data_IF_832007192425
#
_entry.id   IF_832007192425
#
_cell.length_a   1.000
_cell.length_b   1.000
_cell.length_c   1.000
_cell.angle_alpha   90.00
_cell.angle_beta   90.00
_cell.angle_gamma   90.00
#
_symmetry.space_group_name_H-M   'P 1'
#
loop_
_entity.id
_entity.type
_entity.pdbx_description
1 polymer ?
#
# COMPACT_ATOMS: atom_id res chain seq x y z
N UNK A 1 8.54 -55.58 -15.62
CA UNK A 1 9.20 -55.02 -17.06
C UNK A 1 8.20 -54.02 -17.28
N UNK A 2 8.53 -52.50 -17.87
CA UNK A 2 7.62 -51.47 -18.23
C UNK A 2 7.79 -51.18 -19.49
N UNK A 3 6.51 -51.10 -20.01
CA UNK A 3 7.31 -50.80 -21.95
C UNK A 3 7.36 -49.20 -21.73
N UNK A 4 8.30 -49.06 -22.62
CA UNK A 4 8.81 -47.70 -23.30
C UNK A 4 7.71 -47.34 -24.41
N UNK A 5 6.75 -46.60 -23.99
CA UNK A 5 6.30 -45.94 -25.46
C UNK A 5 7.16 -44.68 -25.93
N UNK A 6 7.43 -44.98 -27.18
CA UNK A 6 8.09 -44.03 -27.71
C UNK A 6 6.88 -42.85 -28.40
N UNK A 7 7.43 -42.05 -27.95
CA UNK A 7 6.86 -40.60 -28.34
C UNK A 7 7.07 -40.09 -29.84
N UNK A 8 6.00 -40.17 -30.26
CA UNK A 8 5.67 -40.27 -31.74
C UNK A 8 5.51 -38.47 -31.85
N UNK A 9 6.67 -37.78 -33.07
CA UNK A 9 6.71 -36.62 -33.07
C UNK A 9 5.78 -36.13 -34.06
N UNK A 10 4.47 -35.76 -33.63
CA UNK A 10 3.55 -35.04 -34.41
C UNK A 10 4.08 -33.40 -34.90
N UNK A 11 4.62 -33.49 -35.92
CA UNK A 11 4.52 -32.22 -36.85
C UNK A 11 3.14 -31.56 -36.97
N UNK A 12 2.58 -30.34 -36.50
CA UNK A 12 1.61 -29.85 -37.19
C UNK A 12 1.53 -28.89 -38.00
N UNK A 13 1.64 -29.81 -38.99
CA UNK A 13 1.16 -28.71 -40.64
C UNK A 13 0.35 -28.87 -40.92
N UNK A 14 -0.13 -27.37 -40.31
CA UNK A 14 -1.14 -26.55 -40.82
C UNK A 14 -1.22 -26.55 -41.97
N UNK A 15 -2.39 -26.59 -43.31
CA UNK A 15 -2.75 -27.48 -43.99
C UNK A 15 -2.57 -25.77 -45.12
N UNK A 16 -1.78 -25.98 -45.93
CA UNK A 16 -2.01 -24.51 -46.97
C UNK A 16 -3.28 -24.73 -47.65
N UNK A 17 -4.23 -24.43 -47.89
CA UNK A 17 -5.86 -24.66 -48.56
C UNK A 17 -5.55 -24.09 -49.68
N UNK A 18 -4.96 -25.19 -50.96
CA UNK A 18 -5.00 -25.17 -51.86
C UNK A 18 -6.17 -24.50 -52.94
N UNK A 19 -6.05 -23.76 -53.52
CA UNK A 19 -7.21 -23.05 -54.85
C UNK A 19 -7.64 -23.84 -55.61
N UNK A 20 -8.72 -24.62 -55.65
CA UNK A 20 -9.17 -25.13 -56.33
C UNK A 20 -9.85 -24.39 -57.57
N UNK A 21 -9.45 -24.57 -58.81
CA UNK A 21 -9.30 -24.40 -59.85
C UNK A 21 -10.77 -24.59 -60.79
N UNK A 22 -11.52 -24.72 -61.42
CA UNK A 22 -12.24 -24.78 -62.69
C UNK A 22 -13.70 -24.22 -61.78
N UNK A 23 -14.35 -23.82 -63.54
CA UNK A 23 -15.44 -24.23 -64.39
C UNK A 23 -14.39 -24.17 -65.88
N UNK A 24 -15.07 -25.08 -66.60
CA UNK A 24 -14.69 -24.47 -68.11
C UNK A 24 -16.21 -23.63 -68.58
N UNK A 25 -15.55 -23.35 -69.86
CA UNK A 25 -16.46 -23.34 -70.85
C UNK A 25 -15.22 -22.72 -72.10
N UNK A 26 -15.57 -22.67 -73.39
CA UNK A 26 -14.79 -22.85 -74.28
C UNK A 26 -14.77 -20.61 -75.53
N UNK A 27 -13.66 -20.76 -76.25
CA UNK A 27 -13.65 -20.17 -77.29
C UNK A 27 -13.47 -18.37 -77.11
N UNK A 28 -12.23 -18.38 -77.35
CA UNK A 28 -11.55 -16.65 -77.77
C UNK A 28 -10.26 -16.51 -77.61
N UNK A 29 -9.86 -16.63 -79.12
CA UNK A 29 -8.28 -16.58 -79.51
C UNK A 29 -7.78 -15.63 -79.46
N UNK A 30 -6.55 -15.07 -78.88
CA UNK A 30 -5.50 -14.14 -78.68
C UNK A 30 -4.20 -14.44 -77.61
N UNK A 31 -3.21 -14.23 -78.31
CA UNK A 31 -2.07 -14.06 -77.90
C UNK A 31 -1.91 -13.17 -77.11
N UNK A 32 -1.60 -13.38 -75.42
CA UNK A 32 -0.89 -12.96 -74.58
C UNK A 32 0.09 -13.26 -74.01
N UNK A 33 1.21 -13.04 -73.94
CA UNK A 33 2.63 -12.70 -73.37
C UNK A 33 2.65 -12.74 -71.80
N UNK A 34 2.93 -13.07 -70.40
CA UNK A 34 3.48 -12.47 -69.15
C UNK A 34 1.92 -12.06 -68.70
N UNK A 35 1.18 -12.31 -68.09
CA UNK A 35 0.27 -11.81 -66.74
C UNK A 35 1.68 -11.10 -65.51
N UNK A 36 1.28 -10.15 -65.80
CA UNK A 36 1.72 -9.44 -64.52
C UNK A 36 1.49 -9.50 -63.11
N UNK A 37 2.53 -10.32 -62.36
CA UNK A 37 2.32 -10.75 -60.57
C UNK A 37 2.74 -9.24 -60.36
N UNK A 38 1.59 -8.33 -60.62
CA UNK A 38 2.29 -6.16 -60.18
C UNK A 38 1.54 -7.27 -58.81
N UNK A 39 1.99 -7.61 -57.65
CA UNK A 39 1.63 -7.37 -56.23
C UNK A 39 2.35 -6.07 -56.01
N UNK A 40 1.52 -5.83 -54.86
CA UNK A 40 1.77 -4.65 -54.66
C UNK A 40 2.76 -3.90 -53.47
N UNK A 41 4.40 -4.14 -54.28
CA UNK A 41 5.48 -3.80 -53.55
C UNK A 41 5.36 -2.61 -53.25
N UNK A 42 4.92 -2.00 -52.29
CA UNK A 42 4.78 -0.41 -51.53
C UNK A 42 6.54 -0.37 -51.47
N UNK A 43 6.84 0.30 -51.90
CA UNK A 43 8.50 0.86 -52.16
C UNK A 43 9.35 0.94 -50.27
N UNK A 44 9.29 -0.12 -49.70
CA UNK A 44 9.82 0.22 -48.07
C UNK A 44 11.13 1.52 -48.44
N UNK A 45 10.31 2.92 -47.69
CA UNK A 45 11.50 3.79 -47.17
C UNK A 45 12.63 3.38 -45.63
N UNK A 46 13.55 3.73 -45.85
CA UNK A 46 13.93 3.63 -44.50
C UNK A 46 13.84 3.79 -43.31
N UNK A 47 12.85 5.08 -43.12
CA UNK A 47 12.23 5.09 -41.71
C UNK A 47 10.78 4.03 -41.44
N UNK A 48 10.51 3.68 -42.33
CA UNK A 48 9.57 2.73 -42.52
C UNK A 48 10.09 1.45 -41.64
N UNK A 49 11.43 0.98 -42.40
CA UNK A 49 12.07 -0.05 -41.85
C UNK A 49 12.71 0.00 -39.84
N UNK A 50 13.09 1.44 -40.23
CA UNK A 50 13.55 2.00 -38.82
C UNK A 50 12.49 2.00 -37.83
N UNK A 51 11.30 2.37 -38.16
CA UNK A 51 10.29 2.33 -37.54
C UNK A 51 9.62 0.93 -37.29
N UNK A 52 9.64 -0.03 -37.84
CA UNK A 52 9.83 -1.54 -37.59
C UNK A 52 10.70 -2.31 -37.06
N UNK A 53 11.74 -1.82 -36.77
CA UNK A 53 12.96 -2.29 -36.53
C UNK A 53 12.63 -1.64 -34.89
N UNK A 54 12.39 -0.05 -34.36
CA UNK A 54 12.28 0.03 -33.04
C UNK A 54 11.00 -0.28 -32.69
N UNK A 55 9.91 -0.48 -33.15
CA UNK A 55 8.65 -1.13 -32.29
C UNK A 55 9.65 -2.64 -31.98
N UNK A 56 9.76 -3.34 -32.84
CA UNK A 56 10.15 -4.88 -32.05
C UNK A 56 11.29 -4.47 -31.49
N UNK A 57 12.39 -4.12 -31.48
CA UNK A 57 13.48 -4.15 -30.55
C UNK A 57 12.98 -3.81 -28.88
N UNK A 58 12.32 -2.61 -28.97
CA UNK A 58 11.13 -2.68 -27.70
C UNK A 58 10.37 -3.45 -26.99
N UNK A 59 9.66 -3.88 -27.90
CA UNK A 59 8.72 -5.47 -27.69
C UNK A 59 9.81 -6.25 -26.99
N UNK A 60 11.14 -6.35 -27.40
CA UNK A 60 11.38 -8.23 -27.04
C UNK A 60 12.29 -7.46 -25.85
N UNK A 61 13.05 -5.99 -25.38
CA UNK A 61 14.30 -5.74 -24.46
C UNK A 61 13.50 -6.86 -23.58
N UNK A 62 12.17 -6.94 -23.20
CA UNK A 62 11.42 -7.12 -21.60
C UNK A 62 11.07 -8.90 -21.33
N UNK A 63 11.70 -9.29 -22.38
CA UNK A 63 10.60 -10.60 -22.38
C UNK A 63 11.33 -11.94 -22.34
N UNK A 64 12.56 -11.96 -21.39
CA UNK A 64 13.24 -13.32 -21.36
C UNK A 64 12.90 -14.17 -20.74
N UNK A 65 11.12 -14.05 -19.87
CA UNK A 65 10.93 -15.30 -19.63
C UNK A 65 9.91 -15.93 -20.74
N UNK A 66 10.02 -15.65 -21.74
CA UNK A 66 8.89 -16.11 -23.00
C UNK A 66 9.28 -17.53 -23.07
N UNK A 67 10.80 -17.79 -23.10
CA UNK A 67 11.63 -19.50 -23.18
C UNK A 67 10.64 -20.44 -22.50
N UNK A 68 9.87 -20.00 -21.49
CA UNK A 68 9.18 -20.66 -19.94
C UNK A 68 7.79 -21.37 -21.08
N UNK A 69 7.16 -20.39 -21.90
CA UNK A 69 5.99 -21.17 -22.03
C UNK A 69 6.10 -21.49 -23.64
N UNK A 70 6.94 -20.98 -24.90
CA UNK A 70 6.81 -21.73 -26.03
C UNK A 70 8.65 -21.67 -26.20
N UNK A 71 9.45 -22.73 -25.60
CA UNK A 71 10.49 -22.94 -26.10
C UNK A 71 11.34 -22.79 -27.15
N UNK A 72 10.90 -23.50 -28.12
CA UNK A 72 10.97 -23.72 -29.79
C UNK A 72 10.90 -22.41 -30.58
N UNK A 73 9.61 -21.67 -30.31
CA UNK A 73 8.86 -20.06 -30.59
C UNK A 73 9.78 -19.32 -30.75
N UNK A 74 10.08 -19.64 -28.92
CA UNK A 74 11.34 -18.16 -28.03
C UNK A 74 12.54 -18.15 -28.85
N UNK A 75 12.90 -19.53 -29.05
CA UNK A 75 14.41 -19.74 -29.93
C UNK A 75 14.15 -19.58 -31.31
N UNK A 76 12.94 -19.80 -32.25
CA UNK A 76 12.61 -19.25 -33.17
C UNK A 76 12.82 -17.68 -33.60
N UNK A 77 11.95 -17.05 -32.70
CA UNK A 77 12.09 -15.56 -32.62
C UNK A 77 12.97 -15.09 -32.70
N UNK A 78 13.83 -15.68 -31.73
CA UNK A 78 15.74 -15.25 -31.02
C UNK A 78 16.36 -15.04 -32.47
N UNK A 79 16.55 -16.13 -33.35
CA UNK A 79 17.16 -16.09 -34.68
C UNK A 79 16.38 -15.38 -35.52
N UNK A 80 15.51 -15.38 -35.80
CA UNK A 80 15.29 -14.59 -36.91
C UNK A 80 15.13 -12.64 -36.38
N UNK A 81 14.79 -12.93 -35.49
CA UNK A 81 14.84 -11.10 -34.35
C UNK A 81 16.55 -10.77 -35.21
N UNK A 82 17.46 -11.60 -34.69
CA UNK A 82 19.05 -12.05 -35.21
C UNK A 82 19.55 -11.58 -36.49
N UNK A 83 18.86 -12.12 -37.00
CA UNK A 83 18.49 -12.12 -38.70
C UNK A 83 18.34 -10.47 -39.00
N UNK A 84 17.23 -9.86 -38.81
CA UNK A 84 16.59 -9.19 -38.47
C UNK A 84 17.54 -7.91 -38.27
N UNK A 85 17.88 -7.92 -37.35
CA UNK A 85 19.11 -7.08 -36.57
C UNK A 85 20.46 -6.88 -37.49
N UNK A 86 21.05 -7.85 -37.88
CA UNK A 86 22.17 -7.72 -39.43
C UNK A 86 21.75 -7.47 -40.72
N UNK A 87 20.35 -7.46 -41.00
CA UNK A 87 19.89 -6.91 -42.02
C UNK A 87 19.45 -5.54 -42.13
N UNK A 88 19.03 -5.29 -41.08
CA UNK A 88 18.77 -3.59 -40.51
C UNK A 88 20.50 -3.22 -40.84
N UNK A 89 21.41 -3.31 -39.89
CA UNK A 89 22.56 -2.66 -39.27
C UNK A 89 23.36 -3.00 -41.08
N UNK A 90 23.10 -3.65 -42.01
CA UNK A 90 23.07 -2.96 -43.04
C UNK A 90 22.70 -2.10 -44.15
N UNK A 91 21.45 -2.64 -43.88
CA UNK A 91 20.36 -0.89 -44.60
C UNK A 91 20.89 0.46 -43.91
N UNK A 92 21.08 0.26 -42.52
CA UNK A 92 21.80 1.55 -41.82
C UNK A 92 22.85 1.56 -42.30
N UNK A 93 23.71 1.13 -42.27
CA UNK A 93 25.30 1.83 -43.10
C UNK A 93 24.87 2.15 -44.95
N UNK A 94 24.06 1.44 -45.62
CA UNK A 94 24.06 1.75 -47.23
C UNK A 94 22.45 1.72 -47.19
N UNK A 95 21.99 2.61 -47.71
CA UNK A 95 20.48 3.17 -47.16
C UNK A 95 20.31 2.67 -49.74
N UNK A 96 20.77 2.36 -50.37
CA UNK A 96 20.95 1.77 -51.55
C UNK A 96 20.11 0.50 -51.19
N UNK A 97 20.88 -0.66 -50.30
CA UNK A 97 20.67 -2.16 -49.98
C UNK A 97 19.38 -2.25 -49.94
N UNK A 98 18.59 -1.41 -50.17
CA UNK A 98 16.75 -1.69 -49.29
C UNK A 98 16.36 -2.42 -50.99
N UNK A 99 16.68 -1.70 -52.12
CA UNK A 99 16.24 -2.42 -52.94
C UNK A 99 17.30 -3.15 -53.97
N UNK A 100 18.34 -3.63 -53.47
CA UNK A 100 19.35 -4.58 -54.17
C UNK A 100 19.32 -6.09 -53.61
N UNK A 101 19.99 -7.16 -54.22
CA UNK A 101 19.84 -8.02 -53.84
C UNK A 101 19.60 -8.99 -53.12
N UNK A 102 19.74 -9.45 -52.30
CA UNK A 102 20.22 -9.70 -50.61
C UNK A 102 21.06 -11.08 -50.72
N UNK A 103 20.64 -11.88 -51.82
CA UNK A 103 21.94 -12.93 -51.98
C UNK A 103 21.94 -13.34 -53.59
N UNK A 104 22.91 -13.90 -53.95
CA UNK A 104 23.25 -14.46 -55.40
C UNK A 104 22.48 -15.98 -55.19
N UNK A 105 21.66 -16.45 -54.31
CA UNK A 105 20.79 -17.52 -54.20
C UNK A 105 19.36 -17.18 -54.09
N UNK A 106 18.63 -15.91 -53.59
CA UNK A 106 17.49 -15.68 -53.54
C UNK A 106 17.41 -14.10 -54.28
N UNK A 107 15.77 -14.29 -54.62
CA UNK A 107 15.25 -13.20 -55.63
C UNK A 107 14.55 -12.54 -54.58
N UNK A 108 15.03 -11.86 -53.59
CA UNK A 108 14.93 -10.93 -52.56
C UNK A 108 15.74 -9.66 -52.36
N UNK A 109 15.06 -8.64 -51.83
CA UNK A 109 16.19 -7.68 -51.76
C UNK A 109 16.06 -7.46 -50.36
N UNK A 110 17.03 -6.59 -49.74
CA UNK A 110 17.27 -6.62 -48.19
C UNK A 110 16.19 -6.32 -47.55
N UNK A 111 15.12 -5.69 -47.91
CA UNK A 111 13.80 -5.02 -47.18
C UNK A 111 13.17 -6.05 -47.51
N UNK A 112 13.00 -6.80 -48.12
CA UNK A 112 12.00 -8.19 -48.25
C UNK A 112 12.44 -9.31 -47.19
N UNK A 113 13.55 -9.62 -47.59
CA UNK A 113 14.61 -10.36 -46.34
C UNK A 113 14.39 -10.26 -44.87
N UNK A 114 14.32 -8.30 -44.68
CA UNK A 114 13.96 -7.94 -43.46
C UNK A 114 12.48 -8.33 -43.25
N UNK A 115 11.45 -7.59 -43.69
CA UNK A 115 10.06 -8.08 -43.56
C UNK A 115 9.74 -9.85 -43.53
N UNK A 116 10.30 -10.83 -43.90
CA UNK A 116 10.12 -11.90 -43.91
C UNK A 116 11.01 -12.53 -42.25
N UNK A 117 11.54 -11.63 -41.90
CA UNK A 117 12.38 -11.69 -40.48
C UNK A 117 11.58 -11.49 -39.80
N UNK A 118 11.01 -10.15 -39.99
CA UNK A 118 10.14 -9.41 -39.44
C UNK A 118 8.69 -10.57 -38.91
N UNK A 119 8.46 -11.10 -40.17
CA UNK A 119 7.00 -11.74 -39.65
C UNK A 119 7.18 -12.99 -39.00
N UNK A 120 8.09 -13.63 -39.35
CA UNK A 120 8.50 -14.84 -38.31
C UNK A 120 9.31 -14.14 -37.30
N UNK A 121 9.31 -13.39 -37.13
CA UNK A 121 9.49 -12.65 -35.05
C UNK A 121 7.99 -12.63 -34.74
N UNK A 122 7.23 -11.64 -35.97
CA UNK A 122 5.81 -11.65 -35.21
C UNK A 122 5.42 -12.12 -34.77
N UNK A 123 4.65 -13.76 -35.83
CA UNK A 123 4.36 -15.01 -36.30
C UNK A 123 4.86 -16.16 -34.98
N UNK A 124 5.87 -15.68 -34.36
CA UNK A 124 6.37 -16.65 -33.28
C UNK A 124 6.22 -16.16 -32.09
N UNK A 125 5.97 -14.64 -32.18
CA UNK A 125 5.56 -13.57 -30.51
C UNK A 125 3.70 -13.90 -30.18
N UNK A 126 3.01 -13.78 -31.88
CA UNK A 126 1.58 -13.70 -30.97
C UNK A 126 1.34 -15.36 -30.93
N UNK A 127 2.12 -16.38 -31.24
CA UNK A 127 2.20 -17.61 -30.98
C UNK A 127 2.28 -18.07 -29.41
N UNK A 128 3.65 -17.14 -29.27
CA UNK A 128 4.12 -17.04 -27.33
C UNK A 128 2.58 -16.67 -26.57
N UNK A 129 2.46 -15.31 -27.39
CA UNK A 129 1.24 -14.79 -26.56
C UNK A 129 0.35 -15.61 -25.89
N UNK A 130 -0.67 -16.23 -27.21
CA UNK A 130 -1.39 -17.57 -26.76
C UNK A 130 -1.09 -18.80 -25.90
N UNK A 131 -0.14 -18.86 -26.04
CA UNK A 131 0.60 -20.02 -24.73
C UNK A 131 0.34 -19.79 -23.29
N UNK A 132 0.79 -17.88 -23.62
CA UNK A 132 1.04 -17.67 -22.11
C UNK A 132 -0.27 -17.70 -21.59
N UNK A 133 -1.16 -16.35 -21.95
CA UNK A 133 -2.28 -16.36 -21.58
C UNK A 133 -2.96 -17.72 -21.54
N UNK A 134 -3.27 -19.24 -21.92
CA UNK A 134 -3.86 -20.22 -21.80
C UNK A 134 -2.95 -21.04 -20.82
N UNK A 135 -1.91 -20.69 -20.40
CA UNK A 135 -0.87 -21.14 -19.57
C UNK A 135 -1.04 -20.55 -18.31
N UNK A 136 -1.18 -18.78 -18.29
CA UNK A 136 -1.39 -18.04 -17.36
C UNK A 136 -2.96 -18.58 -16.75
N UNK A 137 -3.60 -19.13 -17.49
CA UNK A 137 -5.55 -18.91 -16.72
C UNK A 137 -5.49 -20.63 -15.90
N UNK A 138 -4.67 -22.00 -16.61
CA UNK A 138 -4.41 -22.83 -16.27
C UNK A 138 -3.86 -23.62 -15.46
N UNK A 139 -2.31 -22.32 -15.26
CA UNK A 139 -1.21 -22.60 -14.18
C UNK A 139 -1.41 -21.77 -13.19
N UNK A 140 -2.38 -20.87 -12.99
CA UNK A 140 -2.50 -19.78 -12.50
C UNK A 140 -1.78 -19.88 -10.36
N UNK A 141 -2.50 -20.66 -9.92
CA UNK A 141 -1.81 -21.05 -8.64
C UNK A 141 -0.57 -21.59 -8.47
N UNK A 142 -0.30 -22.46 -10.03
CA UNK A 142 1.64 -23.02 -9.95
C UNK A 142 2.33 -21.92 -9.87
N UNK A 143 2.21 -20.88 -10.96
CA UNK A 143 2.89 -19.48 -10.87
C UNK A 143 3.12 -18.68 -10.01
N UNK A 144 1.49 -18.34 -8.68
CA UNK A 144 2.01 -17.63 -8.08
C UNK A 144 2.24 -18.67 -6.32
N UNK A 145 3.02 -20.01 -6.75
CA UNK A 145 3.22 -20.51 -5.89
C UNK A 145 4.78 -20.76 -5.96
N UNK A 146 5.58 -20.75 -7.54
CA UNK A 146 6.84 -20.31 -7.27
C UNK A 146 7.51 -19.55 -7.18
N UNK A 147 6.68 -17.84 -7.64
CA UNK A 147 7.13 -16.71 -7.41
C UNK A 147 7.27 -16.17 -5.52
N UNK A 148 5.98 -16.71 -5.20
CA UNK A 148 5.49 -17.27 -3.48
C UNK A 148 7.22 -17.79 -2.59
N UNK A 149 7.09 -18.83 -3.05
CA UNK A 149 8.63 -19.78 -3.29
C UNK A 149 10.11 -19.24 -3.25
N UNK A 150 9.66 -18.01 -4.50
CA UNK A 150 11.02 -17.28 -4.85
C UNK A 150 11.16 -16.21 -3.71
N UNK A 151 10.08 -15.21 -2.99
CA UNK A 151 10.28 -14.40 -2.23
C UNK A 151 10.83 -14.61 -1.25
N UNK A 152 10.06 -16.08 -0.02
CA UNK A 152 10.42 -16.76 0.66
C UNK A 152 11.97 -16.77 0.56
N UNK A 153 12.48 -17.00 -0.24
CA UNK A 153 14.18 -17.23 -0.47
C UNK A 153 14.49 -18.81 -0.67
N UNK A 154 13.70 -19.67 -0.93
CA UNK A 154 13.54 -20.89 -1.64
C UNK A 154 14.54 -21.50 -2.59
N UNK A 155 15.05 -20.46 -3.69
CA UNK A 155 15.75 -20.45 -4.49
C UNK A 155 17.31 -20.62 -3.37
N UNK A 156 17.97 -19.88 -2.79
CA UNK A 156 19.22 -19.86 -1.92
C UNK A 156 19.12 -20.34 -0.60
N UNK A 157 18.02 -20.80 -0.42
CA UNK A 157 18.17 -21.52 0.75
C UNK A 157 18.39 -23.31 0.60
N UNK A 158 17.18 -23.44 0.12
CA UNK A 158 16.84 -24.58 -0.67
C UNK A 158 17.54 -25.31 -2.11
N UNK A 159 18.35 -24.63 -2.47
CA UNK A 159 18.82 -24.94 -3.99
C UNK A 159 18.09 -26.47 -4.93
N UNK A 160 19.09 -27.22 -4.25
CA UNK A 160 18.66 -28.54 -4.51
C UNK A 160 17.42 -28.98 -5.24
N UNK A 161 16.24 -28.62 -3.88
CA UNK A 161 14.69 -28.94 -3.92
C UNK A 161 14.24 -27.69 -4.75
N UNK A 162 14.68 -26.71 -4.80
CA UNK A 162 13.87 -25.77 -5.78
C UNK A 162 14.24 -26.12 -7.41
N UNK A 163 15.95 -26.44 -7.29
CA UNK A 163 15.80 -26.77 -8.51
C UNK A 163 14.76 -28.25 -9.04
N UNK A 164 14.90 -29.35 -8.50
CA UNK A 164 14.08 -30.10 -9.02
C UNK A 164 12.67 -29.15 -9.25
N UNK A 165 11.79 -28.80 -7.93
CA UNK A 165 10.42 -28.04 -8.35
C UNK A 165 10.26 -27.47 -9.51
N UNK A 166 11.53 -26.80 -9.80
CA UNK A 166 11.57 -25.83 -10.94
C UNK A 166 11.55 -26.52 -12.27
N UNK A 167 11.84 -28.09 -12.29
CA UNK A 167 11.86 -28.59 -13.30
C UNK A 167 10.87 -29.39 -13.50
N UNK A 168 9.85 -29.89 -12.54
CA UNK A 168 8.39 -30.34 -12.25
C UNK A 168 8.00 -29.28 -12.77
N UNK A 169 7.57 -27.92 -12.63
CA UNK A 169 7.22 -26.90 -12.82
C UNK A 169 7.20 -26.76 -14.26
N UNK A 170 8.40 -26.47 -14.88
CA UNK A 170 8.40 -26.78 -16.42
C UNK A 170 7.58 -27.72 -17.09
N UNK A 171 7.37 -28.90 -16.47
CA UNK A 171 6.92 -29.87 -17.20
C UNK A 171 5.27 -29.39 -17.51
N UNK A 172 4.72 -28.65 -16.51
CA UNK A 172 3.62 -28.08 -16.47
C UNK A 172 3.00 -27.38 -18.11
N UNK A 173 4.33 -26.46 -18.60
CA UNK A 173 4.02 -25.68 -19.63
C UNK A 173 4.42 -27.02 -20.78
N UNK A 174 5.07 -27.78 -20.43
CA UNK A 174 5.03 -28.70 -21.74
C UNK A 174 3.68 -29.27 -22.00
N UNK A 175 2.65 -29.85 -21.00
CA UNK A 175 1.37 -30.36 -21.38
C UNK A 175 0.33 -29.25 -21.81
N UNK A 176 0.93 -28.15 -21.35
CA UNK A 176 -0.05 -27.11 -22.02
C UNK A 176 0.14 -26.67 -23.61
N UNK A 177 1.12 -26.62 -23.90
CA UNK A 177 2.25 -26.56 -25.40
C UNK A 177 1.44 -27.98 -26.04
N UNK A 178 1.01 -29.00 -25.21
CA UNK A 178 0.85 -29.76 -26.35
C UNK A 178 -0.76 -30.04 -26.38
N UNK A 179 -1.64 -29.21 -26.09
CA UNK A 179 -2.94 -29.13 -25.21
C UNK A 179 -3.32 -30.42 -24.37
N UNK A 180 -2.49 -30.78 -24.10
CA UNK A 180 -2.95 -31.99 -22.58
C UNK A 180 -3.23 -31.53 -21.28
N UNK A 181 -4.42 -30.61 -21.33
CA UNK A 181 -4.73 -29.80 -20.12
C UNK A 181 -5.29 -30.61 -19.15
N UNK A 182 -5.95 -31.93 -19.58
CA UNK A 182 -6.12 -32.61 -18.11
C UNK A 182 -5.21 -33.12 -17.57
N UNK A 183 -4.07 -33.65 -18.04
CA UNK A 183 -2.68 -34.29 -17.63
C UNK A 183 -1.86 -33.17 -16.89
N UNK A 184 -2.33 -31.79 -17.58
CA UNK A 184 -1.47 -30.40 -16.93
C UNK A 184 -1.80 -30.48 -15.61
N UNK A 185 -3.60 -30.58 -15.43
CA UNK A 185 -4.48 -30.50 -14.29
C UNK A 185 -3.84 -31.36 -13.05
N UNK A 186 -3.73 -32.68 -13.74
CA UNK A 186 -3.50 -33.47 -12.08
C UNK A 186 -1.73 -33.82 -11.70
N UNK A 187 -0.74 -33.13 -13.21
CA UNK A 187 0.80 -32.71 -12.56
C UNK A 187 0.63 -31.36 -11.74
N UNK A 188 0.06 -30.39 -11.98
CA UNK A 188 -0.83 -29.46 -11.22
C UNK A 188 -0.84 -29.92 -9.80
N UNK A 189 -1.69 -31.02 -9.54
CA UNK A 189 -1.94 -31.13 -8.10
C UNK A 189 -0.99 -31.89 -7.29
N UNK A 190 0.31 -33.20 -7.74
CA UNK A 190 1.53 -33.48 -7.55
C UNK A 190 2.71 -31.55 -7.14
N UNK A 191 2.56 -31.20 -8.33
CA UNK A 191 3.54 -30.05 -8.11
C UNK A 191 3.03 -29.18 -7.08
N UNK A 192 2.08 -28.90 -6.93
CA UNK A 192 1.48 -27.79 -5.99
C UNK A 192 1.52 -28.70 -4.19
N UNK A 193 1.61 -29.81 -4.11
CA UNK A 193 1.91 -30.64 -2.80
C UNK A 193 3.42 -30.71 -3.03
N UNK A 194 4.54 -31.46 -3.86
CA UNK A 194 5.51 -30.80 -3.80
C UNK A 194 6.12 -29.50 -3.17
N UNK A 195 5.61 -28.05 -3.67
CA UNK A 195 5.76 -27.31 -3.55
C UNK A 195 5.31 -26.99 -2.35
N UNK A 196 4.24 -27.01 -1.56
CA UNK A 196 3.68 -26.80 0.02
C UNK A 196 4.61 -27.78 0.90
N UNK A 197 5.66 -28.75 0.67
CA UNK A 197 6.70 -29.39 1.25
C UNK A 197 7.83 -28.47 1.34
N UNK A 198 8.03 -27.91 0.13
CA UNK A 198 9.34 -27.31 0.24
C UNK A 198 9.19 -25.79 0.88
N UNK A 199 7.66 -24.90 1.13
CA UNK A 199 7.12 -24.02 1.51
C UNK A 199 7.19 -24.09 3.17
N UNK A 200 6.84 -25.28 3.92
CA UNK A 200 7.20 -25.83 5.21
C UNK A 200 8.73 -25.70 5.39
N UNK A 201 9.40 -26.07 4.59
CA UNK A 201 11.24 -26.33 5.25
C UNK A 201 11.73 -25.33 4.96
N UNK A 202 10.94 -23.86 4.05
CA UNK A 202 11.62 -22.73 3.57
C UNK A 202 11.42 -22.09 5.24
N UNK A 203 10.01 -22.08 5.15
CA UNK A 203 9.38 -21.62 6.51
C UNK A 203 9.94 -21.56 7.78
N UNK A 204 10.22 -23.09 7.69
CA UNK A 204 10.78 -23.40 9.21
C UNK A 204 11.86 -23.26 9.46
N UNK A 205 12.98 -23.04 8.41
CA UNK A 205 14.54 -22.72 8.68
C UNK A 205 14.62 -21.16 8.81
N UNK A 206 13.83 -20.53 7.83
CA UNK A 206 13.64 -19.12 8.03
C UNK A 206 13.38 -18.65 9.78
N UNK A 207 11.86 -19.27 10.02
CA UNK A 207 11.32 -18.64 11.87
C UNK A 207 11.47 -19.61 12.90
N UNK A 208 11.48 -20.95 12.82
CA UNK A 208 11.60 -22.30 13.54
C UNK A 208 13.18 -22.31 14.51
N UNK A 209 13.94 -22.34 12.97
CA UNK A 209 15.13 -22.83 13.48
C UNK A 209 16.33 -21.62 13.97
N UNK A 210 16.02 -20.50 13.87
CA UNK A 210 16.94 -18.98 14.86
C UNK A 210 16.34 -19.46 16.30
N UNK A 211 14.87 -20.11 16.37
CA UNK A 211 14.32 -20.13 18.03
C UNK A 211 14.77 -21.42 18.45
N UNK A 212 15.23 -22.06 17.66
CA UNK A 212 15.86 -23.70 18.35
C UNK A 212 17.41 -23.38 18.49
N UNK A 213 18.26 -22.62 17.50
CA UNK A 213 19.41 -22.29 17.77
C UNK A 213 19.84 -21.43 18.93
N UNK A 214 18.45 -20.32 19.32
CA UNK A 214 18.44 -19.76 20.91
C UNK A 214 17.82 -20.21 21.92
N UNK A 215 17.79 -21.36 22.11
CA UNK A 215 17.66 -22.52 22.74
C UNK A 215 18.35 -23.54 23.28
N UNK A 216 18.98 -24.27 21.92
CA UNK A 216 20.23 -24.65 22.70
C UNK A 216 21.50 -23.73 23.09
N UNK A 217 21.68 -22.32 22.93
CA UNK A 217 22.28 -21.98 23.55
C UNK A 217 22.08 -21.21 25.19
N UNK A 218 20.70 -22.01 25.37
CA UNK A 218 20.17 -21.94 26.82
C UNK A 218 20.53 -23.28 27.46
N UNK A 219 20.39 -24.20 26.89
CA UNK A 219 20.94 -25.35 27.35
C UNK A 219 22.46 -25.46 27.40
N UNK A 220 23.21 -24.64 26.44
CA UNK A 220 24.79 -24.68 26.62
C UNK A 220 25.11 -24.16 27.89
N UNK A 221 24.68 -23.13 28.39
CA UNK A 221 24.24 -22.16 29.53
C UNK A 221 23.98 -22.60 30.99
N UNK A 222 23.30 -24.21 30.82
CA UNK A 222 22.95 -24.73 31.98
C UNK A 222 21.34 -24.33 32.59
N UNK A 223 20.78 -23.08 32.03
CA UNK A 223 19.67 -22.64 32.23
C UNK A 223 18.54 -23.57 32.37
N UNK A 224 18.53 -25.45 31.61
CA UNK A 224 17.90 -26.07 32.13
C UNK A 224 17.36 -26.28 33.18
N UNK A 225 18.81 -26.71 33.78
CA UNK A 225 19.08 -27.19 34.96
C UNK A 225 18.20 -26.53 36.27
N UNK A 226 18.67 -24.96 35.89
CA UNK A 226 18.72 -23.78 36.71
C UNK A 226 16.69 -23.79 36.98
N UNK A 227 16.25 -23.74 36.03
CA UNK A 227 14.54 -23.48 35.61
C UNK A 227 14.41 -24.06 34.83
N UNK A 228 14.32 -24.98 34.54
CA UNK A 228 13.39 -26.59 34.19
C UNK A 228 11.97 -25.89 34.26
N UNK A 229 11.59 -25.55 34.86
CA UNK A 229 10.05 -25.52 34.49
C UNK A 229 9.60 -24.15 33.43
N UNK A 230 10.59 -22.88 33.64
CA UNK A 230 10.59 -22.16 32.43
C UNK A 230 11.08 -22.48 31.00
N UNK A 231 12.55 -23.20 30.88
CA UNK A 231 12.77 -24.10 30.07
C UNK A 231 12.05 -25.14 29.24
N UNK A 232 11.08 -25.45 29.78
CA UNK A 232 10.16 -26.95 29.20
C UNK A 232 9.30 -25.87 28.76
N UNK A 233 8.57 -24.70 29.31
CA UNK A 233 7.52 -23.80 28.83
C UNK A 233 7.94 -23.34 27.17
N UNK A 234 9.73 -22.57 27.52
CA UNK A 234 9.62 -22.24 26.14
C UNK A 234 9.98 -23.37 25.00
N UNK A 235 10.10 -24.81 25.73
CA UNK A 235 10.22 -25.86 24.54
C UNK A 235 9.23 -25.61 23.93
N UNK A 236 8.20 -26.00 24.79
CA UNK A 236 6.69 -26.40 24.20
C UNK A 236 6.41 -25.35 23.69
N UNK A 237 6.33 -23.72 23.84
CA UNK A 237 5.79 -22.46 23.19
C UNK A 237 6.91 -22.85 21.43
N UNK A 238 7.71 -23.10 21.51
CA UNK A 238 8.82 -23.64 20.12
C UNK A 238 8.00 -24.32 19.23
N UNK A 239 7.87 -25.69 20.24
CA UNK A 239 7.01 -26.39 19.44
C UNK A 239 5.55 -26.00 18.96
N UNK A 240 4.76 -25.74 19.64
CA UNK A 240 3.42 -24.75 19.35
C UNK A 240 3.78 -23.80 17.75
N UNK A 241 4.56 -22.99 18.55
CA UNK A 241 5.41 -22.36 16.86
C UNK A 241 5.78 -22.86 15.58
N UNK A 242 6.42 -23.95 15.54
CA UNK A 242 6.37 -24.71 14.57
C UNK A 242 5.29 -25.66 13.81
N UNK A 243 4.63 -26.20 15.42
CA UNK A 243 2.95 -26.52 14.59
C UNK A 243 2.30 -25.36 14.00
N UNK A 244 2.40 -24.24 14.28
CA UNK A 244 1.77 -23.34 13.82
C UNK A 244 2.46 -22.83 11.85
N UNK A 245 3.28 -22.70 12.41
CA UNK A 245 4.22 -22.50 10.84
C UNK A 245 3.81 -23.64 9.47
N UNK A 246 3.72 -25.02 10.20
CA UNK A 246 3.78 -26.16 9.18
C UNK A 246 1.92 -25.97 8.91
N UNK A 247 1.24 -25.58 9.55
CA UNK A 247 -0.44 -25.63 9.12
C UNK A 247 -0.67 -24.34 8.18
N UNK A 248 0.23 -23.24 8.66
CA UNK A 248 -0.17 -22.29 8.20
C UNK A 248 0.77 -21.05 7.62
N UNK A 249 2.23 -21.85 6.93
CA UNK A 249 3.07 -20.90 6.33
C UNK A 249 2.63 -19.76 5.95
N UNK A 250 1.98 -19.30 5.23
CA UNK A 250 1.50 -17.95 4.35
C UNK A 250 0.84 -16.92 5.83
N UNK A 251 0.09 -17.52 6.72
CA UNK A 251 -0.41 -16.47 7.18
C UNK A 251 0.64 -16.13 8.38
N UNK A 252 1.26 -14.70 7.52
CA UNK A 252 2.18 -13.76 8.46
C UNK A 252 1.98 -13.26 9.46
N UNK A 253 0.60 -12.58 10.04
CA UNK A 253 0.30 -12.83 11.33
C UNK A 253 0.66 -13.83 12.55
N UNK A 254 -0.13 -14.87 12.25
CA UNK A 254 0.07 -16.09 12.77
C UNK A 254 0.71 -16.74 13.23
N UNK A 255 2.12 -16.31 12.33
CA UNK A 255 4.19 -16.72 12.42
C UNK A 255 4.33 -16.20 13.39
N UNK A 256 4.14 -14.23 13.15
CA UNK A 256 4.70 -13.63 13.79
C UNK A 256 4.39 -13.07 15.45
N UNK A 257 3.00 -13.85 15.36
CA UNK A 257 2.65 -14.04 16.72
C UNK A 257 3.16 -15.13 17.25
N UNK A 258 3.44 -16.13 16.93
CA UNK A 258 3.66 -17.41 17.19
C UNK A 258 5.01 -17.45 17.59
N UNK A 259 6.33 -16.43 16.68
CA UNK A 259 7.80 -16.31 17.02
C UNK A 259 7.88 -15.11 18.35
N UNK A 260 6.97 -14.17 18.25
CA UNK A 260 6.95 -13.22 19.92
C UNK A 260 6.61 -13.48 20.88
N UNK A 261 5.92 -15.12 20.93
CA UNK A 261 5.56 -15.58 22.15
C UNK A 261 6.88 -16.47 22.16
N UNK A 262 7.36 -17.08 21.27
CA UNK A 262 8.63 -18.36 22.02
C UNK A 262 9.66 -17.59 22.09
N UNK A 263 10.41 -16.40 21.12
CA UNK A 263 11.10 -15.10 22.13
C UNK A 263 10.86 -14.58 23.36
N UNK A 264 9.46 -14.56 23.64
CA UNK A 264 9.19 -14.04 24.98
C UNK A 264 9.66 -15.01 26.12
N UNK A 265 9.26 -16.33 25.43
CA UNK A 265 9.47 -17.24 26.85
C UNK A 265 11.15 -17.76 26.41
N UNK A 266 11.75 -17.48 25.64
CA UNK A 266 13.38 -17.65 25.16
C UNK A 266 13.65 -16.46 26.22
N UNK A 267 13.61 -15.02 26.25
CA UNK A 267 13.39 -13.85 27.42
C UNK A 267 13.47 -14.49 28.43
N UNK A 268 11.82 -14.95 28.76
CA UNK A 268 11.52 -15.03 30.06
C UNK A 268 12.66 -16.07 30.61
N UNK A 269 12.71 -17.10 30.36
CA UNK A 269 13.99 -18.14 30.68
C UNK A 269 15.30 -17.72 31.18
N UNK A 270 15.88 -16.37 29.95
CA UNK A 270 17.66 -15.58 30.69
C UNK A 270 16.99 -15.19 32.18
N UNK A 271 15.54 -14.23 31.32
CA UNK A 271 15.66 -13.66 33.20
C UNK A 271 15.32 -14.04 34.64
N UNK A 272 14.46 -15.55 34.50
CA UNK A 272 13.77 -15.98 35.32
C UNK A 272 15.51 -16.80 35.89
N UNK A 273 16.99 -17.77 35.16
CA UNK A 273 17.73 -18.01 35.34
C UNK A 273 18.21 -16.83 35.62
N UNK A 274 18.69 -15.68 35.75
CA UNK A 274 19.20 -14.60 36.11
C UNK A 274 19.08 -14.51 37.77
N UNK A 275 17.60 -14.16 38.15
CA UNK A 275 17.11 -13.97 39.39
C UNK A 275 17.31 -15.75 40.51
N UNK A 276 17.25 -16.71 39.45
CA UNK A 276 17.36 -17.68 40.14
C UNK A 276 18.71 -18.37 40.98
N UNK A 277 19.45 -17.31 39.60
CA UNK A 277 21.16 -17.50 40.10
C UNK A 277 20.99 -16.41 41.10
N UNK A 278 20.92 -15.39 41.15
CA UNK A 278 21.33 -14.61 42.64
C UNK A 278 20.48 -15.03 43.55
N UNK A 279 19.30 -15.39 43.64
CA UNK A 279 18.54 -16.29 44.80
C UNK A 279 19.34 -17.22 45.43
N UNK A 280 20.12 -17.73 44.62
CA UNK A 280 20.92 -19.05 45.16
C UNK A 280 21.89 -18.71 45.90
N UNK A 281 22.77 -17.48 45.28
CA UNK A 281 23.93 -16.33 45.89
C UNK A 281 23.66 -16.42 47.27
N UNK A 282 22.60 -16.23 47.48
CA UNK A 282 22.11 -15.22 48.56
C UNK A 282 22.12 -16.76 49.83
N UNK A 283 22.80 -15.95 50.74
CA UNK A 283 23.02 -17.31 52.42
C UNK A 283 21.83 -16.97 52.87
N UNK A 284 21.69 -17.84 54.02
CA UNK A 284 20.67 -18.00 54.89
C UNK A 284 20.13 -16.72 55.87
N UNK A 285 21.65 -16.25 56.18
CA UNK A 285 21.45 -14.70 57.11
C UNK A 285 20.82 -13.53 56.16
N UNK A 286 20.45 -13.96 54.92
CA UNK A 286 20.39 -12.77 54.00
C UNK A 286 18.90 -12.46 53.42
N UNK A 287 18.15 -13.84 53.75
CA UNK A 287 16.73 -14.24 52.64
C UNK A 287 16.02 -13.12 53.53
N UNK A 288 16.15 -12.46 54.49
CA UNK A 288 15.57 -11.51 54.98
C UNK A 288 15.45 -10.06 54.05
N UNK A 289 16.40 -10.25 54.00
CA UNK A 289 17.14 -8.68 52.60
C UNK A 289 16.07 -8.70 51.15
N UNK A 290 16.28 -9.98 50.89
CA UNK A 290 15.62 -10.03 49.42
C UNK A 290 14.06 -10.34 49.47
N UNK A 291 13.60 -10.77 50.72
CA UNK A 291 11.75 -10.34 50.55
C UNK A 291 11.86 -9.00 51.11
N UNK A 292 12.93 -7.98 51.85
CA UNK A 292 12.22 -6.44 52.00
C UNK A 292 12.62 -5.77 50.69
N UNK A 293 13.58 -6.58 49.73
CA UNK A 293 13.68 -6.02 48.78
C UNK A 293 12.33 -5.72 47.36
N UNK A 294 12.22 -6.94 47.57
CA UNK A 294 10.66 -7.54 46.61
C UNK A 294 9.43 -6.55 47.53
N UNK A 295 9.65 -6.60 48.65
CA UNK A 295 8.92 -5.90 49.44
C UNK A 295 8.63 -3.81 49.08
N UNK A 296 10.11 -3.37 49.18
CA UNK A 296 10.23 -2.44 48.69
C UNK A 296 9.70 -1.74 47.39
N UNK A 297 9.91 -2.79 46.16
CA UNK A 297 9.42 -2.93 45.10
C UNK A 297 7.66 -2.94 44.72
N UNK A 298 6.98 -4.18 45.63
CA UNK A 298 5.49 -3.96 45.61
C UNK A 298 5.05 -2.39 46.52
N UNK A 299 6.10 -2.16 47.54
CA UNK A 299 5.41 -0.58 48.08
C UNK A 299 5.28 0.34 47.23
N UNK A 300 6.47 0.75 46.10
CA UNK A 300 6.78 2.11 45.01
C UNK A 300 6.13 1.85 44.10
N UNK A 301 5.30 0.33 43.75
CA UNK A 301 3.90 0.44 42.79
C UNK A 301 2.72 0.60 43.47
N UNK A 302 2.55 0.20 44.58
CA UNK A 302 1.17 0.66 45.18
C UNK A 302 1.11 2.56 45.58
N UNK A 303 2.60 2.58 46.30
CA UNK A 303 2.26 4.20 46.17
C UNK A 303 2.17 5.29 44.72
N UNK A 304 2.56 4.55 43.72
CA UNK A 304 2.73 5.41 42.32
C UNK A 304 1.45 4.90 41.84
N UNK A 305 0.07 3.81 42.52
CA UNK A 305 -1.10 3.51 42.21
C UNK A 305 -1.92 4.08 42.95
N UNK A 306 -1.83 4.76 44.09
CA UNK A 306 -3.16 4.60 45.00
C UNK A 306 -2.37 5.41 46.59
N UNK A 307 -0.96 5.55 46.82
CA UNK A 307 -0.56 6.30 48.05
C UNK A 307 -0.55 5.22 49.09
N UNK A 308 -1.17 4.43 49.01
CA UNK A 308 -1.52 3.20 49.98
C UNK A 308 0.11 2.10 50.41
N UNK A 309 0.25 1.94 51.89
CA UNK A 309 0.87 0.46 52.29
C UNK A 309 0.61 -0.47 52.49
N UNK A 310 0.80 -1.76 52.08
CA UNK A 310 0.08 -2.87 52.08
C UNK A 310 1.16 -3.91 52.77
N UNK A 311 2.51 -3.79 52.84
CA UNK A 311 3.15 -4.02 53.85
C UNK A 311 2.95 -4.78 55.50
N UNK A 312 1.53 -4.66 55.84
CA UNK A 312 0.55 -5.18 56.78
C UNK A 312 0.71 -6.79 55.97
N UNK A 313 0.79 -7.31 55.08
CA UNK A 313 0.52 -8.42 54.46
C UNK A 313 1.39 -9.49 53.74
N UNK A 314 2.00 -10.48 53.95
CA UNK A 314 2.68 -11.13 52.63
C UNK A 314 2.78 -10.54 51.38
N UNK A 315 3.67 -10.82 50.48
CA UNK A 315 3.73 -10.10 49.47
C UNK A 315 2.64 -10.81 48.22
N UNK A 316 2.26 -11.68 47.99
CA UNK A 316 1.14 -12.14 46.88
C UNK A 316 -0.11 -11.57 47.34
N UNK A 317 -0.30 -11.55 48.82
CA UNK A 317 -1.59 -10.40 49.20
C UNK A 317 -1.17 -9.20 48.82
N UNK A 318 -0.28 -8.78 49.19
CA UNK A 318 0.21 -6.70 48.74
C UNK A 318 0.02 -7.42 47.44
N UNK A 319 0.17 -8.07 46.31
CA UNK A 319 0.29 -7.48 44.81
C UNK A 319 -1.39 -7.89 44.40
N UNK A 320 -1.98 -8.89 45.09
CA UNK A 320 -3.95 -9.07 45.03
C UNK A 320 -4.24 -7.81 45.35
N UNK A 321 -3.93 -7.20 46.26
CA UNK A 321 -4.38 -5.51 47.01
C UNK A 321 -3.67 -4.20 46.33
N UNK A 322 -2.45 -4.50 45.46
CA UNK A 322 -2.34 -3.55 44.08
C UNK A 322 -2.67 -3.58 43.14
N UNK A 323 -3.18 -5.19 42.20
CA UNK A 323 -3.96 -5.47 41.16
C UNK A 323 -5.58 -5.15 41.14
N UNK A 324 -6.20 -4.79 42.60
CA UNK A 324 -7.38 -4.58 42.70
C UNK A 324 -7.77 -3.02 43.05
N UNK A 325 -6.31 -2.55 43.53
CA UNK A 325 -6.76 -1.01 43.47
C UNK A 325 -6.19 -0.28 41.77
N UNK A 326 -5.32 -1.09 41.08
CA UNK A 326 -5.39 -0.56 39.62
C UNK A 326 -6.56 -1.27 38.72
N UNK A 327 -7.10 -1.79 39.31
CA UNK A 327 -8.86 -2.45 38.52
C UNK A 327 -9.86 -0.91 38.90
N UNK A 328 -9.84 -0.77 40.41
CA UNK A 328 -10.55 0.25 40.77
C UNK A 328 -10.14 1.72 40.00
N UNK A 329 -8.89 1.98 40.00
CA UNK A 329 -8.52 2.78 39.22
C UNK A 329 -8.99 3.29 38.00
N UNK A 330 -8.70 1.98 37.10
CA UNK A 330 -9.00 2.07 35.81
C UNK A 330 -10.76 1.95 35.26
N UNK A 331 -11.79 1.77 36.37
CA UNK A 331 -13.11 1.84 36.28
C UNK A 331 -13.17 3.05 36.75
N UNK A 332 -12.38 4.21 37.55
CA UNK A 332 -12.66 5.68 38.27
C UNK A 332 -11.94 6.55 36.92
N UNK A 333 -11.59 5.93 36.28
CA UNK A 333 -10.56 7.14 35.70
C UNK A 333 -11.76 7.16 34.47
N UNK A 334 -12.83 7.88 34.87
CA UNK A 334 -12.88 9.27 33.94
C UNK A 334 -12.95 9.00 32.98
N UNK A 335 -13.23 8.46 31.37
CA UNK A 335 -13.11 7.96 30.43
C UNK A 335 -14.94 8.38 29.96
N UNK A 336 -15.19 7.61 30.90
CA UNK A 336 -17.09 7.60 30.33
C UNK A 336 -17.61 9.32 30.99
N UNK A 337 -17.16 9.54 32.17
CA UNK A 337 -17.24 11.36 32.27
C UNK A 337 -16.99 12.45 31.89
N UNK A 338 -15.94 12.11 31.41
CA UNK A 338 -15.71 13.21 30.58
C UNK A 338 -16.02 12.98 28.89
N UNK A 339 -16.27 12.00 28.34
CA UNK A 339 -16.86 11.82 27.15
C UNK A 339 -18.50 12.70 27.06
N UNK A 340 -18.66 12.06 28.17
CA UNK A 340 -20.31 12.46 28.45
C UNK A 340 -20.26 14.45 28.83
N UNK A 341 -18.84 14.89 29.53
CA UNK A 341 -18.99 16.20 29.84
C UNK A 341 -18.57 16.91 28.40
N UNK A 342 -17.87 16.45 27.51
CA UNK A 342 -17.59 16.73 26.22
C UNK A 342 -18.58 16.83 25.05
N UNK A 343 -19.44 15.85 25.81
CA UNK A 343 -20.80 15.59 24.84
C UNK A 343 -21.70 16.90 25.17
N UNK A 344 -21.70 17.23 26.41
CA UNK A 344 -22.69 18.41 26.76
C UNK A 344 -21.80 19.78 26.63
N UNK A 345 -20.50 19.58 26.79
CA UNK A 345 -19.76 20.79 25.93
C UNK A 345 -19.71 20.86 24.82
N UNK A 346 -20.13 20.35 24.10
CA UNK A 346 -20.43 20.86 22.47
C UNK A 346 -21.67 20.73 22.09
N UNK A 347 -21.99 20.08 22.89
CA UNK A 347 -23.75 20.77 22.70
C UNK A 347 -24.48 22.04 23.11
N UNK A 348 -23.52 22.69 23.98
CA UNK A 348 -23.58 23.72 24.60
C UNK A 348 -23.06 24.66 23.89
N UNK A 349 -22.07 24.26 22.84
CA UNK A 349 -21.47 25.62 22.11
C UNK A 349 -22.36 25.55 21.04
N UNK A 350 -22.48 24.41 20.22
CA UNK A 350 -24.08 24.89 19.29
C UNK A 350 -25.24 25.67 19.59
N UNK A 351 -25.42 24.98 20.42
CA UNK A 351 -26.31 26.46 20.67
C UNK A 351 -26.03 27.38 21.06
N UNK A 352 -24.80 28.26 21.60
CA UNK A 352 -24.64 29.20 22.16
C UNK A 352 -24.19 29.30 20.34
N UNK A 353 -23.56 29.35 19.59
CA UNK A 353 -23.44 29.41 18.04
C UNK A 353 -24.61 29.63 17.42
N UNK A 354 -25.83 28.91 17.51
CA UNK A 354 -26.73 29.07 16.81
C UNK A 354 -27.48 30.59 17.71
N UNK A 355 -27.28 30.71 18.92
CA UNK A 355 -27.92 31.84 19.58
C UNK A 355 -27.14 33.20 19.54
N UNK A 356 -25.63 32.99 18.98
CA UNK A 356 -25.19 34.14 18.14
C UNK A 356 -25.25 34.58 17.06
N UNK A 357 -25.58 33.39 16.04
CA UNK A 357 -26.64 33.85 14.77
C UNK A 357 -27.48 34.73 15.04
N UNK A 358 -28.61 34.16 15.38
CA UNK A 358 -29.81 34.47 15.51
C UNK A 358 -29.83 36.17 16.30
N UNK A 359 -28.85 36.47 16.83
CA UNK A 359 -28.73 37.65 18.04
C UNK A 359 -27.99 38.51 16.23
N UNK A 360 -27.02 38.15 15.96
CA UNK A 360 -26.64 38.93 14.76
C UNK A 360 -27.49 39.31 13.41
N UNK A 361 -28.36 38.16 13.13
CA UNK A 361 -29.70 38.27 12.03
C UNK A 361 -30.66 39.20 12.99
N UNK A 362 -31.05 39.45 14.04
CA UNK A 362 -31.83 40.58 14.59
C UNK A 362 -31.23 41.62 14.58
N UNK A 363 -29.31 41.95 15.03
CA UNK A 363 -29.27 43.14 15.08
C UNK A 363 -29.05 43.87 13.57
N UNK A 364 -29.18 42.96 12.09
CA UNK A 364 -29.45 43.24 11.21
C UNK A 364 -30.52 43.69 10.64
N UNK A 365 -31.79 43.03 11.24
CA UNK A 365 -33.10 43.44 10.69
C UNK A 365 -33.55 44.49 11.49
N UNK A 366 -32.95 44.52 12.50
CA UNK A 366 -32.93 46.08 13.41
C UNK A 366 -32.30 47.16 12.80
N UNK A 367 -31.16 47.10 12.43
CA UNK A 367 -30.56 48.41 11.65
C UNK A 367 -31.44 48.48 10.00
N UNK A 368 -31.96 47.72 9.38
CA UNK A 368 -32.82 47.72 8.58
C UNK A 368 -34.26 48.52 8.98
N UNK A 369 -34.87 48.31 9.68
CA UNK A 369 -35.94 48.60 10.47
C UNK A 369 -35.77 50.29 10.90
N UNK A 370 -34.18 50.71 11.96
CA UNK A 370 -34.10 51.90 12.09
C UNK A 370 -33.92 52.44 11.09
N UNK A 371 -32.81 52.19 10.01
CA UNK A 371 -32.91 53.03 8.75
C UNK A 371 -34.08 53.58 7.91
N UNK A 372 -35.02 52.58 7.85
CA UNK A 372 -36.40 52.74 7.14
C UNK A 372 -36.95 53.39 8.42
N UNK A 373 -37.36 53.61 9.52
CA UNK A 373 -38.00 54.55 10.54
C UNK A 373 -36.91 56.33 10.28
N UNK A 374 -35.57 56.23 10.05
CA UNK A 374 -34.80 57.05 9.99
C UNK A 374 -35.13 57.97 8.42
N UNK A 375 -35.35 56.98 7.46
CA UNK A 375 -36.22 57.60 6.41
C UNK A 375 -37.09 58.17 6.30
N UNK A 376 -37.94 57.34 6.98
CA UNK A 376 -39.79 58.10 7.50
C UNK A 376 -39.64 59.18 8.29
N UNK A 377 -38.80 59.29 8.80
CA UNK A 377 -38.43 60.40 9.87
C UNK A 377 -37.94 61.56 9.30
N UNK A 378 -37.10 61.63 8.10
CA UNK A 378 -36.49 62.54 7.32
C UNK A 378 -37.59 63.11 6.40
N UNK A 379 -38.43 62.21 5.51
CA UNK A 379 -40.23 62.61 4.71
C UNK A 379 -40.70 63.15 5.60
N UNK A 380 -41.47 63.09 6.81
CA UNK A 380 -41.63 63.61 7.78
C UNK A 380 -41.38 64.95 8.21
N UNK A 381 -39.63 65.39 8.67
CA UNK A 381 -39.07 66.32 8.95
C UNK A 381 -39.26 67.37 7.68
N UNK A 382 -39.19 66.87 6.49
CA UNK A 382 -38.77 67.55 4.72
C UNK A 382 -40.23 68.04 4.70
N UNK A 383 -41.66 67.02 5.11
CA UNK A 383 -43.32 67.70 4.89
C UNK A 383 -43.50 68.53 5.99
N UNK A 384 -42.75 68.15 7.31
CA UNK A 384 -43.37 69.62 8.34
C UNK A 384 -42.47 70.80 7.84
N UNK A 385 -41.43 70.86 7.50
CA UNK A 385 -40.49 72.20 6.96
C UNK A 385 -41.15 72.79 5.88
N UNK A 386 -41.73 72.07 4.86
CA UNK A 386 -43.05 71.86 3.99
C UNK A 386 -44.18 73.15 4.29
N UNK A 387 -44.78 72.45 5.29
CA UNK A 387 -45.93 73.16 5.92
C UNK A 387 -45.21 74.41 6.84
N UNK A 388 -44.23 74.22 7.14
CA UNK A 388 -43.49 75.60 8.11
C UNK A 388 -43.40 76.37 7.23
N UNK A 389 -42.85 76.37 5.76
CA UNK A 389 -42.40 77.40 4.81
C UNK A 389 -44.19 77.80 4.33
N UNK A 390 -45.09 76.99 4.09
CA UNK A 390 -46.59 77.48 3.76
C UNK A 390 -46.61 78.33 5.05
N UNK A 391 -47.10 77.70 6.31
CA UNK A 391 -47.28 78.29 7.49
C UNK A 391 -46.84 79.93 7.97
N UNK A 392 -45.11 79.84 7.35
CA UNK A 392 -44.81 81.07 7.40
C UNK A 392 -44.70 81.95 6.08
N UNK A 393 -44.66 81.60 4.95
CA UNK A 393 -45.69 82.35 3.97
C UNK A 393 -47.30 82.57 4.41
N UNK A 394 -47.97 81.80 5.04
CA UNK A 394 -49.53 82.20 5.16
C UNK A 394 -49.04 83.21 6.34
N UNK A 395 -48.28 83.28 7.28
CA UNK A 395 -48.09 84.42 8.34
C UNK A 395 -47.04 85.53 8.18
N UNK A 396 -46.51 85.49 8.12
CA UNK A 396 -46.29 86.66 7.08
C UNK A 396 -47.12 87.64 6.56
N UNK A 397 -48.18 86.84 5.85
CA UNK A 397 -49.69 87.13 4.97
C UNK A 397 -50.21 87.60 6.07
N UNK A 398 -50.27 87.12 7.60
CA UNK A 398 -51.47 87.00 8.32
C UNK A 398 -51.00 88.05 9.89
N UNK A 399 -50.03 87.20 10.49
CA UNK A 399 -50.20 87.66 11.73
C UNK A 399 -48.42 87.22 13.03
N UNK A 400 -48.26 88.70 13.96
CA UNK A 400 -48.38 88.01 15.46
C UNK A 400 -47.23 87.29 15.92
N UNK A 401 -46.74 87.36 17.09
CA UNK A 401 -45.22 87.37 17.64
C UNK A 401 -45.77 86.83 19.17
N UNK A 402 -44.63 86.04 19.49
CA UNK A 402 -44.53 85.98 21.06
C UNK A 402 -45.58 84.82 22.10
N UNK A 403 -44.92 84.77 23.34
CA UNK A 403 -43.73 83.76 23.71
C UNK A 403 -43.72 83.35 25.41
N UNK A 404 -43.40 82.32 25.84
CA UNK A 404 -42.39 82.09 26.55
C UNK A 404 -43.09 82.55 28.04
N UNK A 405 -42.45 82.59 29.40
CA UNK A 405 -41.37 81.43 30.04
C UNK A 405 -41.35 80.90 31.55
N UNK A 406 -40.64 80.02 32.02
CA UNK A 406 -40.27 79.79 33.56
C UNK A 406 -40.95 79.33 34.96
N UNK A 407 -40.62 78.86 36.09
CA UNK A 407 -39.19 78.76 36.60
C UNK A 407 -38.77 77.75 37.99
N UNK A 408 -38.10 77.61 38.93
CA UNK A 408 -36.47 77.51 38.57
C UNK A 408 -35.66 76.39 39.67
N UNK A 409 -35.09 76.62 41.04
CA UNK A 409 -34.28 76.66 41.67
C UNK A 409 -33.63 75.76 42.71
N UNK A 410 -32.64 75.10 42.88
CA UNK A 410 -31.03 74.72 43.88
C UNK A 410 -31.39 74.48 45.52
N UNK A 411 -30.00 74.15 45.92
CA UNK A 411 -28.73 74.63 45.84
C UNK A 411 -28.23 73.27 47.22
N UNK A 412 -27.12 72.92 46.21
CA UNK A 412 -25.66 73.21 47.02
C UNK A 412 -25.33 72.15 48.09
N UNK A 413 -23.76 71.86 49.15
CA UNK A 413 -22.85 72.29 48.12
C UNK A 413 -21.27 71.15 48.74
N UNK A 414 -19.90 70.79 48.47
CA UNK A 414 -19.22 71.62 48.26
C UNK A 414 -17.70 70.52 47.54
N UNK A 415 -16.52 70.64 47.27
CA UNK A 415 -15.54 69.56 47.18
C UNK A 415 -13.81 70.28 47.61
N UNK A 416 -13.31 69.47 47.38
CA UNK A 416 -11.64 69.60 47.49
C UNK A 416 -10.71 68.42 46.62
N UNK A 417 -9.49 69.12 45.98
CA UNK A 417 -8.92 68.23 44.23
C UNK A 417 -7.38 67.93 44.49
N UNK A 418 -7.26 67.62 42.96
CA UNK A 418 -6.16 68.26 42.49
C UNK A 418 -4.83 66.96 42.18
N UNK A 419 -4.26 67.64 40.93
CA UNK A 419 -2.92 67.17 40.54
C UNK A 419 -2.57 65.90 39.35
N UNK A 420 -1.83 65.50 38.27
CA UNK A 420 -1.49 66.58 37.42
C UNK A 420 -0.93 66.23 36.53
N UNK A 421 -0.90 66.69 34.84
CA UNK A 421 0.27 66.63 33.89
C UNK A 421 1.34 65.63 34.06
N UNK A 422 1.95 65.29 32.58
CA UNK A 422 1.52 64.48 31.38
C UNK A 422 2.91 64.21 30.31
N UNK A 423 2.89 63.52 29.55
CA UNK A 423 3.41 63.72 28.21
C UNK A 423 4.83 62.08 28.33
N UNK A 424 5.30 61.80 27.06
CA UNK A 424 5.39 61.96 25.94
C UNK A 424 6.35 61.08 25.52
N UNK A 425 6.29 59.55 24.58
CA UNK A 425 6.65 59.46 23.20
C UNK A 425 6.72 58.61 22.91
N UNK A 426 6.83 58.05 21.46
CA UNK A 426 6.89 56.76 20.60
C UNK A 426 8.48 57.00 19.98
N UNK A 427 8.27 55.51 19.81
CA UNK A 427 9.55 55.17 19.02
C UNK A 427 9.38 53.87 18.67
N UNK A 428 9.76 53.62 16.75
CA UNK A 428 9.21 52.06 16.31
C UNK A 428 10.35 52.07 14.70
N UNK A 429 11.05 50.70 15.41
CA UNK A 429 11.67 50.11 14.56
C UNK A 429 11.34 48.54 14.04
N UNK A 430 11.67 48.27 12.77
CA UNK A 430 11.10 46.61 12.63
C UNK A 430 12.54 45.89 12.22
N UNK A 431 11.21 44.36 12.26
CA UNK A 431 11.89 43.82 11.49
C UNK A 431 12.93 43.40 10.58
N UNK A 432 13.61 42.18 10.90
CA UNK A 432 14.82 41.24 10.27
C UNK A 432 14.00 39.61 10.66
N UNK A 433 14.23 38.88 9.33
CA UNK A 433 14.13 37.33 9.16
C UNK A 433 15.56 36.66 9.29
N UNK A 434 15.05 35.41 9.52
CA UNK A 434 15.51 34.59 8.17
C UNK A 434 16.48 33.90 8.72
N UNK A 435 16.59 32.33 9.03
CA UNK A 435 17.39 30.94 8.64
C UNK A 435 16.36 29.53 9.59
#
# INVERSE_FOLDING_TARGET
MRAKKIALVVGMLLGVAGCQSTPADQSGTSQATNKDVQASSEVRSFDSIQTTYTEWETKLEAHSQYALYAPENYKELLGAWSDAQEIYADIAKDQTLITDSYSIFSSQTYAQAFDEKIETVKSNYEAILVLKDKADQVLADSIAQMDYLKLLGADTMFKSNYKRLYSEYKELFNYVLVDELEDAQEAQVEFLNNARVLEVKVAHKKYIVPLKEKLELLEDEDFHEVVPLTFAKATSQIELAESKVKATPREKSIIQDAIAAAEFELNHVRSVAHEVKLLASIKDDKFEQAVLNAENQLLNISKAVNEQDYRDVGLRLQSEKIVASIKKLKSSDLTSELTQEIEALTAKLTKLETENQQQAQQLVDTNKQTELLTEQVSKSDAHIKSLEDLVSSLKVQASGAAAEPVAQPAVEAVTAPAADEAASKVETVAEVENS
#
